data_IF_402698494177
#
_entry.id   IF_402698494177
#
_cell.length_a   1.000
_cell.length_b   1.000
_cell.length_c   1.000
_cell.angle_alpha   90.00
_cell.angle_beta   90.00
_cell.angle_gamma   90.00
#
_symmetry.space_group_name_H-M   'P 1'
#
loop_
_entity.id
_entity.type
_entity.pdbx_description
1 polymer ?
#
# COMPACT_ATOMS: atom_id res chain seq x y z
N UNK A 1 -2.07 -7.11 40.24
CA UNK A 1 -2.48 -6.23 39.59
C UNK A 1 -3.78 -6.69 38.63
N UNK A 2 -5.02 -5.79 39.06
CA UNK A 2 -6.81 -5.56 39.10
C UNK A 2 -6.21 -5.92 37.35
N UNK A 3 -6.82 -7.21 36.62
CA UNK A 3 -7.36 -7.09 35.47
C UNK A 3 -7.52 -6.20 34.74
N UNK A 4 -8.13 -4.68 34.98
CA UNK A 4 -8.84 -3.37 35.00
C UNK A 4 -7.95 -3.04 34.52
N UNK A 5 -6.30 -2.72 34.62
CA UNK A 5 -5.52 -1.83 34.78
C UNK A 5 -5.00 -2.29 33.55
N UNK A 6 -4.40 -4.16 32.92
CA UNK A 6 -4.39 -4.04 32.21
C UNK A 6 -4.97 -3.56 30.80
N UNK A 7 -6.49 -3.89 31.33
CA UNK A 7 -7.56 -3.83 29.92
C UNK A 7 -7.25 -2.66 29.76
N UNK A 8 -7.25 -1.33 30.67
CA UNK A 8 -7.30 0.47 30.50
C UNK A 8 -5.95 0.55 29.75
N UNK A 9 -4.84 -0.47 29.66
CA UNK A 9 -3.38 0.12 29.42
C UNK A 9 -3.86 -0.34 27.41
N UNK A 10 -4.31 -1.79 27.75
CA UNK A 10 -4.78 -2.58 25.80
C UNK A 10 -5.62 -1.02 25.23
N UNK A 11 -6.69 -0.89 26.15
CA UNK A 11 -7.81 0.31 25.08
C UNK A 11 -7.29 1.55 25.28
N UNK A 12 -6.09 1.90 25.61
CA UNK A 12 -5.39 3.16 25.59
C UNK A 12 -4.20 3.04 24.07
N UNK A 13 -3.73 2.00 24.02
CA UNK A 13 -2.64 2.05 22.80
C UNK A 13 -3.99 1.37 21.40
N UNK A 14 -4.64 1.51 21.66
CA UNK A 14 -5.80 1.15 20.72
C UNK A 14 -6.48 2.50 19.77
N UNK A 15 -6.25 2.92 18.63
CA UNK A 15 -6.87 4.15 17.92
C UNK A 15 -8.24 4.14 17.94
N UNK A 16 -8.97 5.23 18.03
CA UNK A 16 -10.45 5.58 18.23
C UNK A 16 -11.56 4.36 17.77
N UNK A 17 -11.30 4.18 16.07
CA UNK A 17 -11.81 3.87 15.39
C UNK A 17 -11.90 2.00 15.99
N UNK A 18 -10.51 1.17 16.84
CA UNK A 18 -10.75 -0.06 17.48
C UNK A 18 -11.47 -0.57 18.20
N UNK A 19 -11.47 1.20 19.58
CA UNK A 19 -12.31 0.63 20.22
C UNK A 19 -13.58 0.42 20.89
N UNK A 20 -14.31 0.79 19.45
CA UNK A 20 -15.72 -0.24 19.46
C UNK A 20 -15.02 -1.42 19.36
N UNK A 21 -14.52 -2.51 18.35
CA UNK A 21 -13.89 -3.59 18.28
C UNK A 21 -14.00 -4.00 19.55
N UNK A 22 -12.77 -3.66 20.48
CA UNK A 22 -12.16 -4.18 21.55
C UNK A 22 -13.38 -4.15 22.40
N UNK A 23 -14.44 -3.25 22.61
CA UNK A 23 -15.21 -3.09 23.48
C UNK A 23 -16.43 -4.14 23.30
N UNK A 24 -16.51 -4.67 21.84
CA UNK A 24 -17.22 -6.07 21.63
C UNK A 24 -16.67 -7.09 22.10
N UNK A 25 -15.67 -7.09 21.97
CA UNK A 25 -14.50 -8.54 22.68
C UNK A 25 -14.75 -8.68 23.93
N UNK A 26 -14.66 -7.41 24.97
CA UNK A 26 -14.72 -7.51 25.94
C UNK A 26 -16.09 -7.82 26.75
N UNK A 27 -17.01 -6.91 26.11
CA UNK A 27 -18.56 -7.36 26.57
C UNK A 27 -19.34 -9.02 26.37
N UNK A 28 -18.59 -9.32 25.25
CA UNK A 28 -18.99 -11.03 24.50
C UNK A 28 -18.07 -12.21 25.70
N UNK A 29 -17.28 -11.35 26.41
CA UNK A 29 -16.53 -12.05 27.31
C UNK A 29 -14.96 -13.03 26.53
N UNK A 30 -14.03 -12.62 26.80
CA UNK A 30 -13.27 -13.23 25.69
C UNK A 30 -12.67 -14.76 25.52
N UNK A 31 -13.19 -15.20 27.05
CA UNK A 31 -13.56 -16.68 27.33
C UNK A 31 -14.78 -17.47 27.18
N UNK A 32 -15.83 -16.74 27.14
CA UNK A 32 -17.04 -16.91 26.45
C UNK A 32 -17.33 -17.26 25.13
N UNK A 33 -17.14 -15.99 24.18
CA UNK A 33 -17.25 -16.18 22.42
C UNK A 33 -16.47 -17.42 21.97
N UNK A 34 -17.66 -17.92 21.02
CA UNK A 34 -16.87 -19.17 20.40
C UNK A 34 -15.30 -18.44 19.85
N UNK A 35 -14.57 -19.05 19.56
CA UNK A 35 -13.45 -18.80 18.56
C UNK A 35 -13.64 -17.64 16.98
N UNK A 36 -14.80 -18.49 16.80
CA UNK A 36 -14.87 -18.13 15.10
C UNK A 36 -15.32 -16.64 15.38
N UNK A 37 -16.12 -15.77 16.63
CA UNK A 37 -16.44 -14.56 16.92
C UNK A 37 -15.36 -13.59 17.17
N UNK A 38 -14.68 -14.39 18.02
CA UNK A 38 -13.27 -13.81 18.24
C UNK A 38 -12.13 -13.26 17.30
N UNK A 39 -11.93 -14.09 16.29
CA UNK A 39 -11.25 -14.38 14.88
C UNK A 39 -11.98 -13.24 13.97
N UNK A 40 -13.36 -13.18 14.37
CA UNK A 40 -13.79 -12.19 13.14
C UNK A 40 -13.47 -11.22 13.76
N UNK A 41 -13.36 -10.50 14.61
CA UNK A 41 -13.60 -8.87 15.50
C UNK A 41 -12.11 -8.90 15.00
N UNK A 42 -11.23 -9.68 15.85
CA UNK A 42 -9.85 -9.54 15.06
C UNK A 42 -9.46 -8.88 13.81
N UNK A 43 -9.76 -10.10 12.63
CA UNK A 43 -9.78 -9.54 11.36
C UNK A 43 -10.71 -7.94 10.72
N UNK A 44 -11.28 -7.81 11.63
CA UNK A 44 -11.73 -6.38 11.29
C UNK A 44 -11.26 -5.22 12.00
N UNK A 45 -10.66 -5.39 13.20
CA UNK A 45 -9.57 -4.37 13.71
C UNK A 45 -8.22 -4.74 12.47
N UNK A 46 -7.86 -5.82 12.29
CA UNK A 46 -6.72 -4.96 11.09
C UNK A 46 -7.19 -4.99 9.91
N UNK A 47 -8.26 -4.56 9.35
CA UNK A 47 -8.71 -4.09 7.99
C UNK A 47 -9.19 -2.65 8.70
N UNK A 48 -9.20 -2.22 10.03
CA UNK A 48 -9.63 -0.86 9.88
C UNK A 48 -8.57 -0.17 10.61
N UNK A 49 -7.43 -0.78 10.83
CA UNK A 49 -6.06 -0.26 10.84
C UNK A 49 -5.24 -0.11 9.04
N UNK A 50 -5.56 -1.23 8.45
CA UNK A 50 -4.91 -0.55 7.11
C UNK A 50 -5.58 0.57 6.31
N UNK A 51 -7.36 0.79 6.93
CA UNK A 51 -7.96 1.61 6.35
C UNK A 51 -7.72 3.12 7.02
N UNK A 52 -7.17 3.14 7.80
CA UNK A 52 -6.75 4.11 8.84
C UNK A 52 -5.30 4.93 8.35
N UNK A 53 -4.48 3.82 8.37
CA UNK A 53 -3.13 3.70 7.67
C UNK A 53 -3.43 4.60 6.55
N UNK A 54 -3.85 3.95 5.30
CA UNK A 54 -4.35 4.61 3.47
C UNK A 54 -5.09 6.00 3.93
N UNK A 55 -5.82 5.84 5.05
CA UNK A 55 -6.53 7.55 5.12
C UNK A 55 -5.54 8.23 5.01
N UNK A 56 -3.94 7.92 6.35
CA UNK A 56 -3.53 8.84 6.95
C UNK A 56 -2.32 9.54 5.60
N UNK A 57 -2.06 8.50 4.72
CA UNK A 57 -1.27 8.58 3.66
C UNK A 57 -1.95 9.39 2.33
N UNK A 58 -3.28 9.35 2.45
CA UNK A 58 -3.85 10.26 1.36
C UNK A 58 -3.97 11.95 2.03
N UNK A 59 -3.99 11.64 3.52
CA UNK A 59 -4.17 13.07 3.49
C UNK A 59 -3.00 13.81 3.94
N UNK A 60 -1.90 13.32 3.98
CA UNK A 60 -0.48 13.80 4.07
C UNK A 60 -0.44 14.37 2.48
N UNK A 61 -0.24 12.88 1.61
CA UNK A 61 -0.46 13.22 0.11
C UNK A 61 -1.27 14.61 0.05
N UNK A 62 -2.19 14.48 0.01
CA UNK A 62 -3.23 15.86 -0.40
C UNK A 62 -2.66 17.26 0.60
N UNK A 63 -2.04 17.45 1.68
CA UNK A 63 -1.23 18.33 2.16
C UNK A 63 -0.04 18.63 1.15
N UNK A 64 0.76 18.25 0.74
CA UNK A 64 1.68 18.09 -0.14
C UNK A 64 1.11 18.55 -1.70
N UNK A 65 0.27 18.49 -1.82
CA UNK A 65 -0.59 18.71 -3.56
C UNK A 65 -1.00 20.50 -3.23
N UNK A 66 -1.60 20.20 -2.08
CA UNK A 66 -2.01 21.81 -1.26
C UNK A 66 -0.89 23.25 -1.57
N UNK A 67 0.31 22.49 -0.67
CA UNK A 67 1.52 23.27 -0.42
C UNK A 67 1.96 23.93 -1.87
N UNK A 68 2.42 22.61 -2.79
CA UNK A 68 2.63 22.92 -3.95
C UNK A 68 1.94 23.54 -5.13
N UNK A 69 0.49 23.32 -5.00
CA UNK A 69 -0.79 24.28 -5.94
C UNK A 69 -0.47 25.72 -5.15
N UNK A 70 -0.15 26.11 -3.85
CA UNK A 70 0.41 27.16 -3.68
C UNK A 70 1.60 28.11 -4.24
N UNK A 71 2.43 27.15 -4.33
CA UNK A 71 3.49 27.42 -4.97
C UNK A 71 3.59 27.77 -6.16
N UNK A 72 2.90 27.08 -7.03
CA UNK A 72 2.47 27.52 -8.70
C UNK A 72 1.96 28.65 -8.85
N UNK A 73 0.92 28.78 -7.89
CA UNK A 73 0.59 30.47 -7.65
C UNK A 73 1.12 31.14 -7.55
N UNK A 74 2.02 31.54 -6.44
CA UNK A 74 2.90 32.83 -6.24
C UNK A 74 4.24 32.94 -7.29
N UNK A 75 4.39 31.26 -8.13
CA UNK A 75 5.45 31.72 -9.17
C UNK A 75 4.45 32.59 -10.35
N UNK A 76 3.78 31.89 -10.67
CA UNK A 76 2.66 32.17 -11.39
C UNK A 76 2.37 33.82 -11.39
N UNK A 77 1.98 34.23 -10.39
CA UNK A 77 1.92 35.97 -10.37
C UNK A 77 3.11 36.85 -9.98
N UNK A 78 4.47 36.16 -9.45
CA UNK A 78 5.39 36.29 -9.84
C UNK A 78 6.08 36.57 -10.95
N UNK A 79 5.83 35.66 -11.93
CA UNK A 79 5.97 35.43 -13.64
C UNK A 79 5.22 36.95 -14.31
N UNK A 80 3.89 36.88 -14.00
CA UNK A 80 3.57 38.08 -14.50
C UNK A 80 3.79 39.52 -13.96
N UNK A 81 3.90 39.70 -12.79
CA UNK A 81 4.41 40.91 -12.15
C UNK A 81 5.86 41.45 -13.31
N UNK A 82 6.97 40.73 -13.07
CA UNK A 82 8.12 40.84 -13.71
C UNK A 82 7.90 41.12 -15.52
N UNK A 83 6.63 40.75 -15.96
CA UNK A 83 6.43 40.66 -17.08
C UNK A 83 6.00 42.26 -17.61
N UNK A 84 5.11 42.70 -16.33
CA UNK A 84 5.00 44.09 -16.83
C UNK A 84 5.69 45.19 -16.48
N UNK A 85 7.08 44.20 -15.57
CA UNK A 85 8.48 45.93 -15.15
C UNK A 85 9.49 45.81 -16.64
N UNK A 86 8.96 44.74 -17.48
CA UNK A 86 10.08 44.72 -18.53
C UNK A 86 9.53 45.04 -19.57
N UNK A 87 8.06 45.62 -20.13
CA UNK A 87 8.22 46.50 -21.31
C UNK A 87 7.78 47.53 -21.22
N UNK A 88 8.18 48.02 -20.22
CA UNK A 88 8.68 50.01 -20.04
C UNK A 88 9.99 50.48 -20.14
N UNK A 89 10.82 49.76 -20.78
CA UNK A 89 12.50 49.64 -20.93
C UNK A 89 12.89 49.58 -22.07
N UNK A 90 11.99 49.27 -23.24
CA UNK A 90 13.20 48.89 -24.32
C UNK A 90 12.38 49.52 -25.55
N UNK A 91 12.35 51.13 -25.71
CA UNK A 91 12.23 52.03 -26.78
C UNK A 91 13.34 52.67 -26.43
N UNK A 92 14.51 52.18 -27.84
CA UNK A 92 15.20 53.24 -28.74
C UNK A 92 17.10 53.05 -27.69
N UNK A 93 17.78 51.85 -28.00
CA UNK A 93 18.83 51.74 -28.74
C UNK A 93 19.84 50.79 -28.96
N UNK A 94 20.38 50.12 -30.00
CA UNK A 94 21.25 49.84 -30.40
C UNK A 94 22.26 47.95 -30.04
N UNK A 95 22.51 47.80 -31.16
CA UNK A 95 23.66 47.12 -31.81
C UNK A 95 23.28 45.33 -31.22
N UNK A 96 22.88 44.61 -32.40
CA UNK A 96 23.61 43.06 -32.21
C UNK A 96 24.91 42.41 -31.02
N UNK A 97 24.58 41.58 -30.21
CA UNK A 97 24.88 41.15 -29.38
C UNK A 97 24.93 39.79 -29.03
N UNK A 98 25.31 39.11 -30.20
CA UNK A 98 24.97 37.62 -30.43
C UNK A 98 25.96 36.24 -30.02
N UNK A 99 25.52 35.59 -29.04
CA UNK A 99 26.02 33.98 -29.33
C UNK A 99 26.74 33.54 -28.08
N UNK A 100 26.90 34.25 -26.81
CA UNK A 100 27.52 33.38 -25.82
C UNK A 100 26.96 32.41 -24.33
N UNK A 101 25.49 33.12 -23.72
CA UNK A 101 25.00 33.12 -22.66
C UNK A 101 23.59 32.13 -23.27
N UNK A 102 23.49 31.87 -24.32
CA UNK A 102 22.10 31.24 -24.65
C UNK A 102 22.71 29.88 -25.14
N UNK A 103 23.61 29.57 -25.58
CA UNK A 103 24.29 28.42 -25.43
C UNK A 103 24.59 27.46 -24.51
N UNK A 104 25.18 27.95 -23.67
CA UNK A 104 25.33 27.17 -21.92
C UNK A 104 24.64 26.69 -21.62
N UNK A 105 23.07 27.58 -21.38
CA UNK A 105 21.99 27.11 -21.03
C UNK A 105 21.26 26.08 -21.96
N UNK A 106 21.10 26.04 -22.92
CA UNK A 106 20.65 25.25 -24.10
C UNK A 106 21.55 24.34 -24.09
N UNK A 107 22.84 23.88 -23.90
CA UNK A 107 23.88 22.53 -23.36
C UNK A 107 23.59 22.30 -22.13
N UNK A 108 22.99 22.64 -21.26
CA UNK A 108 22.64 22.40 -19.78
C UNK A 108 21.30 21.22 -19.84
N UNK A 109 20.71 21.95 -20.75
CA UNK A 109 19.50 21.51 -21.20
C UNK A 109 19.81 19.58 -21.60
N UNK A 110 20.28 20.17 -22.88
CA UNK A 110 20.68 19.28 -23.36
C UNK A 110 21.31 17.75 -22.97
N UNK A 111 22.13 18.36 -21.47
CA UNK A 111 23.20 17.06 -20.68
C UNK A 111 22.06 16.69 -20.07
N UNK A 112 20.97 17.03 -19.17
CA UNK A 112 20.17 16.96 -18.72
C UNK A 112 19.29 16.00 -19.49
N UNK A 113 19.12 16.42 -20.45
CA UNK A 113 17.68 15.07 -21.33
C UNK A 113 18.29 14.01 -21.08
N UNK A 114 19.90 13.97 -21.55
CA UNK A 114 20.61 12.69 -22.16
C UNK A 114 21.04 12.09 -21.02
N UNK A 115 20.71 12.31 -20.03
CA UNK A 115 21.26 11.81 -18.13
C UNK A 115 19.59 10.76 -17.95
N UNK A 116 18.67 12.33 -17.80
CA UNK A 116 17.59 11.20 -18.25
C UNK A 116 17.23 10.02 -19.07
N UNK A 117 16.95 10.28 -20.18
CA UNK A 117 16.68 9.37 -21.23
C UNK A 117 17.68 7.85 -20.70
N UNK A 118 19.13 8.11 -20.15
CA UNK A 118 20.01 7.05 -19.90
C UNK A 118 19.36 6.04 -18.73
N UNK A 119 18.76 7.28 -17.69
CA UNK A 119 18.40 6.72 -16.70
C UNK A 119 16.58 5.85 -16.94
N UNK A 120 16.24 6.39 -17.91
CA UNK A 120 14.83 5.78 -18.40
C UNK A 120 15.29 4.63 -18.74
N UNK A 121 16.15 4.97 -19.87
CA UNK A 121 16.50 2.66 -20.11
C UNK A 121 16.87 1.98 -19.54
N UNK A 122 17.96 2.55 -17.99
CA UNK A 122 18.39 1.37 -16.97
C UNK A 122 16.93 0.96 -16.39
N UNK A 123 15.73 1.87 -16.07
CA UNK A 123 14.92 1.28 -15.43
C UNK A 123 13.76 0.61 -16.36
N UNK A 124 14.09 0.50 -17.80
CA UNK A 124 13.03 -0.65 -18.40
C UNK A 124 13.82 -1.43 -18.48
N UNK A 125 14.89 -1.49 -18.49
CA UNK A 125 15.92 -2.70 -18.46
C UNK A 125 15.52 -3.92 -17.08
N UNK A 126 15.12 -3.09 -16.21
CA UNK A 126 15.22 -3.23 -14.60
C UNK A 126 14.08 -4.12 -14.44
N UNK A 127 12.83 -3.69 -15.22
CA UNK A 127 11.51 -3.66 -15.64
C UNK A 127 11.38 -5.10 -16.13
N UNK A 128 12.24 -5.33 -17.49
CA UNK A 128 12.27 -6.74 -17.94
C UNK A 128 13.14 -7.75 -17.36
N UNK A 129 14.04 -7.58 -16.96
CA UNK A 129 14.61 -8.62 -15.75
C UNK A 129 13.25 -8.69 -14.82
N UNK A 130 12.92 -8.09 -14.14
CA UNK A 130 11.87 -8.19 -13.07
C UNK A 130 10.64 -8.91 -13.99
N UNK A 131 10.40 -8.53 -14.45
CA UNK A 131 8.98 -9.60 -15.74
C UNK A 131 9.70 -11.24 -15.37
N UNK A 132 10.78 -11.04 -16.24
CA UNK A 132 11.10 -12.32 -16.52
C UNK A 132 11.11 -12.97 -15.04
N UNK A 133 11.99 -12.81 -14.07
CA UNK A 133 11.94 -13.24 -12.81
C UNK A 133 10.69 -13.70 -12.30
N UNK A 134 9.99 -12.85 -12.51
CA UNK A 134 8.50 -13.18 -11.69
C UNK A 134 7.44 -14.24 -12.46
N UNK A 135 8.19 -13.88 -14.12
CA UNK A 135 7.37 -15.61 -14.78
C UNK A 135 8.07 -16.75 -14.54
N UNK A 136 9.27 -16.97 -14.18
CA UNK A 136 9.48 -18.20 -13.73
C UNK A 136 9.33 -18.51 -13.07
N UNK A 137 9.44 -17.45 -11.42
CA UNK A 137 8.33 -17.31 -10.19
C UNK A 137 7.13 -18.17 -10.51
N UNK A 138 6.58 -18.06 -11.07
CA UNK A 138 4.94 -17.86 -11.55
C UNK A 138 4.96 -19.16 -11.77
N UNK A 139 5.54 -19.56 -12.89
CA UNK A 139 6.23 -21.35 -13.24
C UNK A 139 6.32 -22.41 -12.28
N UNK A 140 7.01 -21.84 -11.44
CA UNK A 140 7.74 -22.69 -10.10
C UNK A 140 6.86 -22.89 -9.18
N UNK A 141 5.89 -22.33 -8.85
CA UNK A 141 4.79 -22.35 -7.80
C UNK A 141 3.82 -23.10 -9.05
N UNK A 142 3.35 -22.87 -10.14
CA UNK A 142 2.33 -23.51 -10.86
C UNK A 142 2.95 -25.26 -10.46
N UNK A 143 4.00 -25.83 -11.18
CA UNK A 143 4.73 -26.87 -10.46
C UNK A 143 4.91 -27.17 -9.61
N UNK A 144 5.49 -26.61 -8.62
CA UNK A 144 4.80 -27.11 -7.08
C UNK A 144 3.45 -27.46 -6.84
N UNK A 145 2.59 -26.71 -6.70
CA UNK A 145 0.82 -27.03 -6.56
C UNK A 145 0.63 -28.13 -7.45
N UNK A 146 1.09 -28.28 -8.51
CA UNK A 146 0.96 -29.32 -9.53
C UNK A 146 1.56 -30.93 -8.69
N UNK A 147 2.86 -30.76 -7.94
CA UNK A 147 3.62 -31.83 -7.05
C UNK A 147 2.80 -32.19 -5.93
N UNK A 148 2.24 -31.05 -5.42
CA UNK A 148 1.24 -31.11 -3.80
C UNK A 148 0.42 -32.14 -4.01
N UNK A 149 -0.75 -31.46 -5.22
CA UNK A 149 -1.64 -32.04 -5.59
C UNK A 149 -1.47 -33.27 -5.49
N UNK A 150 -0.47 -33.80 -6.77
CA UNK A 150 -0.10 -34.61 -6.87
C UNK A 150 0.12 -36.39 -5.66
N UNK A 151 1.03 -35.44 -4.55
CA UNK A 151 1.10 -36.21 -3.98
C UNK A 151 -0.15 -36.49 -2.80
N UNK A 152 -1.06 -35.80 -2.46
CA UNK A 152 -2.28 -35.65 -2.03
C UNK A 152 -3.49 -36.59 -2.27
N UNK A 153 -3.60 -36.34 -3.33
CA UNK A 153 -4.34 -37.50 -4.23
C UNK A 153 -3.58 -39.08 -4.46
N UNK A 154 -2.47 -39.09 -4.13
CA UNK A 154 -1.82 -40.36 -3.92
C UNK A 154 -2.20 -41.18 -2.18
N UNK A 155 -2.21 -40.38 -1.44
CA UNK A 155 -2.05 -40.55 0.08
C UNK A 155 -3.38 -40.19 0.53
N UNK A 156 -4.12 -39.37 0.04
CA UNK A 156 -5.67 -39.99 0.75
C UNK A 156 -6.38 -40.11 -0.62
N UNK A 157 -6.88 -41.25 -0.82
CA UNK A 157 -8.30 -41.01 -1.94
C UNK A 157 -8.98 -40.67 -1.33
N UNK A 158 -10.28 -39.86 -2.58
CA UNK A 158 -11.18 -39.41 -1.88
C UNK A 158 -12.26 -40.54 -1.36
N UNK A 159 -12.69 -39.69 -0.29
CA UNK A 159 -13.33 -40.96 1.12
C UNK A 159 -14.88 -41.17 0.23
N UNK A 160 -14.54 -42.73 0.04
CA UNK A 160 -15.56 -43.39 -0.44
C UNK A 160 -17.04 -43.40 0.30
N UNK A 161 -18.10 -42.91 -0.22
CA UNK A 161 -18.89 -42.80 0.57
C UNK A 161 -19.92 -43.64 1.62
N UNK A 162 -19.38 -44.88 1.24
CA UNK A 162 -19.71 -46.63 1.72
C UNK A 162 -18.70 -46.22 3.29
N UNK A 163 -17.76 -45.86 3.42
CA UNK A 163 -17.00 -46.04 4.63
C UNK A 163 -17.96 -45.88 6.02
N UNK A 164 -17.98 -47.24 6.25
CA UNK A 164 -18.99 -47.22 7.65
C UNK A 164 -18.94 -46.28 8.49
N UNK A 165 -20.20 -46.01 8.72
CA UNK A 165 -20.54 -44.58 10.09
C UNK A 165 -19.94 -45.41 11.02
N UNK A 166 -19.47 -44.50 12.12
CA UNK A 166 -19.31 -45.53 13.21
C UNK A 166 -20.53 -45.03 14.16
N UNK A 167 -21.56 -45.86 14.43
CA UNK A 167 -22.47 -45.71 15.26
C UNK A 167 -22.26 -45.95 16.68
N UNK A 168 -22.23 -44.95 17.34
CA UNK A 168 -21.77 -44.86 18.85
C UNK A 168 -23.34 -44.93 19.27
N UNK A 169 -23.44 -46.29 19.79
CA UNK A 169 -24.26 -47.33 20.70
C UNK A 169 -24.63 -46.41 21.71
N UNK A 170 -26.06 -46.49 21.46
CA UNK A 170 -26.83 -45.54 22.89
C UNK A 170 -26.50 -47.12 23.96
N UNK A 171 -26.27 -46.89 24.88
CA UNK A 171 -26.00 -47.72 26.10
C UNK A 171 -26.96 -47.17 26.79
N UNK A 172 -28.42 -47.88 26.84
CA UNK A 172 -29.28 -47.94 28.00
C UNK A 172 -28.34 -48.47 29.45
N UNK A 173 -28.61 -47.91 30.22
CA UNK A 173 -28.39 -48.85 31.62
C UNK A 173 -29.72 -49.12 31.96
N UNK A 174 -30.50 -50.30 32.37
CA UNK A 174 -31.38 -50.88 33.00
C UNK A 174 -30.94 -51.40 33.76
N UNK A 175 -31.19 -50.76 35.26
CA UNK A 175 -31.19 -51.23 36.72
C UNK A 175 -30.77 -52.61 37.11
#
# INVERSE_FOLDING_TARGET
MTDKGVLECFNRGLGLKNRDIADQICEGGMLHQPYEVVAKLLDGMVETNKEAKKKQEWDALATQLNALSTRVTELEVQAMGKEKHSSLRECRHGKKYRGIQDDEALSLIQQKIEAHEKMLNEMKENIEMLNEASTSHSMTIQLQEAQITHLMTGHYPPFAEDSPNYTMGDSEDEE
#
